data_IF_143430186778
#
_entry.id   IF_143430186778
#
_cell.length_a   1.000
_cell.length_b   1.000
_cell.length_c   1.000
_cell.angle_alpha   90.00
_cell.angle_beta   90.00
_cell.angle_gamma   90.00
#
_symmetry.space_group_name_H-M   'P 1'
#
loop_
_entity.id
_entity.type
_entity.pdbx_description
1 polymer ?
#
# COMPACT_ATOMS: atom_id res chain seq x y z
N UNK A 1 -5.20 32.51 -10.00
CA UNK A 1 -4.27 32.08 -9.18
C UNK A 1 -4.62 30.89 -8.73
N UNK A 2 -4.23 29.35 -8.96
CA UNK A 2 -4.41 27.93 -8.52
C UNK A 2 -3.35 28.25 -7.47
N UNK A 3 -4.09 27.53 -5.56
CA UNK A 3 -3.58 27.78 -4.78
C UNK A 3 -2.10 26.58 -5.71
N UNK A 4 -0.70 26.26 -5.40
CA UNK A 4 0.51 25.79 -5.15
C UNK A 4 0.20 24.36 -4.57
N UNK A 5 0.54 23.26 -4.52
CA UNK A 5 0.37 22.34 -3.97
C UNK A 5 1.44 22.11 -2.77
N UNK A 6 0.52 22.07 -1.50
CA UNK A 6 1.65 22.45 -0.58
C UNK A 6 2.28 21.11 -0.41
N UNK A 7 3.19 20.64 -0.73
CA UNK A 7 4.19 19.33 -0.44
C UNK A 7 4.38 19.45 1.27
N UNK A 8 4.10 18.38 1.42
CA UNK A 8 3.88 17.80 3.14
C UNK A 8 5.53 18.25 3.52
N UNK A 9 6.03 19.18 4.40
CA UNK A 9 7.46 19.88 4.94
C UNK A 9 7.96 18.69 5.16
N UNK A 10 9.09 19.24 4.74
CA UNK A 10 10.48 18.05 4.74
C UNK A 10 10.77 18.05 6.24
N UNK A 11 11.06 17.07 6.84
CA UNK A 11 11.64 16.92 8.36
C UNK A 11 12.39 18.10 8.44
N UNK A 12 11.92 18.62 9.33
CA UNK A 12 12.74 19.85 10.43
C UNK A 12 13.75 19.20 10.57
N UNK A 13 15.33 20.14 10.10
CA UNK A 13 16.31 19.17 10.43
C UNK A 13 16.45 18.49 12.18
N UNK A 14 15.64 18.89 13.26
CA UNK A 14 15.52 18.30 14.24
C UNK A 14 14.76 16.97 14.81
N UNK A 15 13.84 16.49 13.64
CA UNK A 15 12.86 15.04 13.51
C UNK A 15 13.99 13.99 12.60
N UNK A 16 13.81 12.90 13.46
CA UNK A 16 14.88 11.80 13.09
C UNK A 16 14.10 11.14 11.83
N UNK A 17 15.19 11.40 10.40
CA UNK A 17 14.34 10.70 9.35
C UNK A 17 13.61 9.30 9.95
N UNK A 18 12.66 8.92 9.50
CA UNK A 18 12.19 7.53 9.40
C UNK A 18 12.21 6.62 8.27
N UNK A 19 12.94 5.00 8.41
CA UNK A 19 13.39 4.61 7.36
C UNK A 19 11.76 3.87 6.97
N UNK A 20 11.62 3.97 5.50
CA UNK A 20 10.23 3.93 4.80
C UNK A 20 10.23 2.91 3.64
N UNK A 21 9.81 2.09 3.99
CA UNK A 21 9.18 0.65 2.71
C UNK A 21 7.71 1.22 2.08
N UNK A 22 8.01 1.38 0.84
CA UNK A 22 6.82 1.55 0.18
C UNK A 22 6.73 -0.04 -0.99
N UNK A 23 6.10 -0.83 -0.94
CA UNK A 23 5.71 -2.01 -1.76
C UNK A 23 4.30 -0.89 -2.96
N UNK A 24 4.72 -1.66 -3.80
CA UNK A 24 3.61 -1.41 -4.95
C UNK A 24 3.99 0.37 -5.17
N UNK A 25 5.10 0.75 -5.24
CA UNK A 25 5.63 1.98 -5.55
C UNK A 25 5.67 2.32 -6.92
N UNK A 26 5.87 1.93 -8.07
CA UNK A 26 4.79 2.46 -9.52
C UNK A 26 3.75 2.50 -9.56
N UNK A 27 3.40 1.96 -8.77
CA UNK A 27 1.54 2.39 -8.99
C UNK A 27 1.37 3.90 -8.42
N UNK A 28 -0.22 4.25 -8.86
CA UNK A 28 -0.24 5.72 -8.93
C UNK A 28 -0.43 5.80 -7.20
N UNK A 29 -1.29 5.06 -6.37
CA UNK A 29 -0.96 4.96 -5.02
C UNK A 29 -0.07 5.33 -4.34
N UNK A 30 1.06 4.25 -4.51
CA UNK A 30 2.51 3.71 -3.76
C UNK A 30 3.63 4.97 -4.46
N UNK A 31 3.45 5.43 -5.66
CA UNK A 31 4.15 6.77 -6.56
C UNK A 31 3.76 8.50 -5.62
N UNK A 32 2.56 8.05 -5.10
CA UNK A 32 2.17 9.57 -4.12
C UNK A 32 2.42 9.72 -2.77
N UNK A 33 2.92 8.37 -2.81
CA UNK A 33 3.31 8.48 -1.06
C UNK A 33 5.22 8.37 -0.84
N UNK A 34 5.67 7.96 -2.01
CA UNK A 34 7.23 8.23 -1.95
C UNK A 34 7.33 9.52 -2.32
N UNK A 35 6.47 10.04 -3.11
CA UNK A 35 6.69 11.75 -3.42
C UNK A 35 6.20 12.34 -1.96
N UNK A 36 5.24 11.90 -1.26
CA UNK A 36 5.14 13.09 -0.09
C UNK A 36 5.80 12.78 0.77
N UNK A 37 6.40 11.52 1.42
CA UNK A 37 7.62 10.83 2.24
C UNK A 37 9.03 11.60 1.82
N UNK A 38 9.04 12.64 0.52
CA UNK A 38 10.57 12.50 0.22
C UNK A 38 11.22 13.67 1.42
N UNK A 39 12.43 12.60 1.21
CA UNK A 39 13.26 13.26 2.66
C UNK A 39 13.57 12.46 3.73
N UNK A 40 12.93 11.53 3.95
CA UNK A 40 12.78 10.33 4.58
C UNK A 40 14.16 9.60 3.83
N UNK A 41 14.33 8.21 5.13
CA UNK A 41 15.08 7.07 4.15
C UNK A 41 14.27 5.80 3.32
N UNK A 42 14.05 6.73 2.21
CA UNK A 42 12.92 6.31 1.41
C UNK A 42 13.56 4.56 0.35
N UNK A 43 13.22 3.57 0.70
CA UNK A 43 13.16 2.05 -0.02
C UNK A 43 11.82 2.05 -0.50
N UNK A 44 12.05 1.67 -2.14
CA UNK A 44 10.98 1.90 -3.43
C UNK A 44 11.02 0.21 -3.77
N UNK A 45 9.80 -0.63 -4.00
CA UNK A 45 9.94 -2.28 -4.14
C UNK A 45 8.67 -2.08 -5.11
N UNK A 46 8.51 -2.51 -6.06
CA UNK A 46 8.03 -3.16 -7.46
C UNK A 46 8.17 -3.76 -8.74
N UNK A 47 7.43 -4.33 -9.12
CA UNK A 47 8.11 -5.49 -10.34
C UNK A 47 8.70 -4.92 -11.51
N UNK A 48 8.31 -3.68 -12.05
CA UNK A 48 8.62 -2.62 -12.79
C UNK A 48 10.04 -2.08 -12.68
N UNK A 49 10.93 -2.29 -12.47
CA UNK A 49 12.67 -2.04 -12.79
C UNK A 49 12.45 -1.20 -13.04
N UNK A 50 12.82 -0.34 -13.97
CA UNK A 50 12.85 1.01 -15.25
C UNK A 50 12.04 1.94 -14.30
N UNK A 51 10.59 1.75 -14.17
CA UNK A 51 9.78 2.86 -13.87
C UNK A 51 9.77 2.94 -12.46
N UNK A 52 10.73 1.54 -11.28
CA UNK A 52 11.36 2.06 -10.54
C UNK A 52 12.04 2.65 -9.90
N UNK A 53 13.03 2.51 -10.86
CA UNK A 53 14.20 3.18 -10.84
C UNK A 53 14.20 4.85 -11.50
N UNK A 54 13.62 5.41 -11.77
CA UNK A 54 12.88 6.38 -12.21
C UNK A 54 12.34 7.29 -10.96
N UNK A 55 11.16 6.61 -10.83
CA UNK A 55 10.71 7.20 -9.23
C UNK A 55 11.67 7.55 -7.92
N UNK A 56 12.33 6.36 -8.07
CA UNK A 56 13.56 6.44 -7.05
C UNK A 56 14.55 7.37 -7.12
N UNK A 57 15.05 8.15 -8.53
CA UNK A 57 15.78 9.26 -9.13
C UNK A 57 14.50 11.06 -8.44
N UNK A 58 13.54 10.63 -9.01
CA UNK A 58 12.90 11.53 -8.35
C UNK A 58 12.69 11.65 -7.27
N UNK A 59 12.97 11.11 -6.27
CA UNK A 59 12.52 11.37 -5.09
C UNK A 59 13.63 11.16 -4.22
N UNK A 60 14.50 10.54 -4.70
CA UNK A 60 15.83 10.43 -3.71
C UNK A 60 15.83 8.86 -2.72
N UNK A 61 15.39 8.24 -3.61
CA UNK A 61 15.15 6.67 -2.73
C UNK A 61 15.85 5.65 -3.72
N UNK A 62 15.80 4.29 -2.38
CA UNK A 62 16.58 3.41 -3.34
C UNK A 62 15.73 2.21 -3.56
N UNK A 63 15.77 2.04 -5.30
CA UNK A 63 14.83 0.97 -5.44
C UNK A 63 15.48 -0.46 -5.55
N UNK A 64 13.83 -1.60 -4.96
CA UNK A 64 14.58 -2.44 -4.68
C UNK A 64 13.29 -3.54 -5.39
N UNK A 65 13.54 -3.99 -6.38
CA UNK A 65 12.68 -4.75 -7.25
C UNK A 65 12.39 -5.80 -6.90
N UNK A 66 10.96 -6.43 -6.51
CA UNK A 66 10.95 -7.69 -6.55
C UNK A 66 9.63 -8.17 -6.67
N UNK A 67 9.24 -9.45 -6.87
CA UNK A 67 7.72 -10.32 -6.97
C UNK A 67 7.92 -10.32 -5.20
N UNK A 68 6.38 -9.95 -4.70
CA UNK A 68 6.02 -9.92 -3.16
C UNK A 68 5.14 -10.89 -3.09
N UNK A 69 4.15 -11.48 -4.28
CA UNK A 69 4.17 -12.55 -4.67
C UNK A 69 4.86 -14.19 -4.14
N UNK A 70 5.88 -13.89 -4.41
CA UNK A 70 6.87 -15.05 -4.34
C UNK A 70 7.84 -14.70 -2.89
N UNK A 71 7.54 -15.74 -1.87
CA UNK A 71 7.84 -15.84 -0.70
C UNK A 71 9.67 -15.61 -0.19
N UNK A 72 10.44 -16.09 -1.79
CA UNK A 72 11.71 -16.44 -1.77
C UNK A 72 12.13 -14.72 -2.02
N UNK A 73 11.32 -13.99 -3.00
CA UNK A 73 11.71 -12.53 -3.44
C UNK A 73 11.76 -11.67 -2.11
N UNK A 74 10.45 -11.97 -1.54
CA UNK A 74 9.94 -11.23 -0.28
C UNK A 74 10.86 -10.98 0.81
N UNK A 75 11.16 -12.32 1.18
CA UNK A 75 12.19 -12.75 1.71
C UNK A 75 13.71 -11.87 1.71
N UNK A 76 14.17 -11.70 0.30
CA UNK A 76 15.51 -11.54 0.27
C UNK A 76 14.89 -9.92 0.17
N UNK A 77 14.11 -9.42 -0.11
CA UNK A 77 13.93 -8.11 -0.50
C UNK A 77 13.36 -7.45 1.53
N UNK A 78 12.89 -8.20 2.31
CA UNK A 78 12.95 -7.64 3.76
C UNK A 78 14.31 -8.10 4.69
N UNK A 79 14.79 -9.12 4.55
CA UNK A 79 16.31 -8.81 5.06
C UNK A 79 16.94 -7.83 4.54
N UNK A 80 16.77 -7.39 3.38
CA UNK A 80 17.99 -6.36 2.69
C UNK A 80 17.46 -4.97 3.52
N UNK A 81 16.33 -4.79 3.40
CA UNK A 81 15.68 -3.38 3.69
C UNK A 81 15.92 -3.62 5.40
N UNK A 82 16.16 -4.21 6.37
CA UNK A 82 16.46 -4.64 7.81
C UNK A 82 14.83 -3.80 8.59
N UNK A 83 14.98 -3.01 9.57
CA UNK A 83 13.94 -2.71 10.66
C UNK A 83 13.16 -1.50 10.02
N UNK A 84 11.88 -1.41 10.19
CA UNK A 84 11.05 -0.44 9.69
C UNK A 84 10.59 0.44 10.80
N UNK A 85 10.45 1.69 10.25
CA UNK A 85 9.79 2.51 11.09
C UNK A 85 7.91 2.78 10.48
N UNK A 86 8.20 2.95 9.07
CA UNK A 86 6.76 2.70 8.49
C UNK A 86 6.67 1.84 7.09
N UNK A 87 5.78 0.81 7.03
CA UNK A 87 5.61 0.04 6.21
C UNK A 87 4.47 0.57 5.12
N UNK A 88 4.32 0.96 3.71
CA UNK A 88 2.95 1.50 3.19
C UNK A 88 3.01 0.39 1.59
N UNK A 89 1.98 -0.31 2.31
CA UNK A 89 1.66 -1.68 1.27
C UNK A 89 0.78 -1.35 0.07
N UNK A 90 1.01 -0.69 -1.15
CA UNK A 90 0.23 -0.31 -1.83
C UNK A 90 0.21 -0.79 -3.20
N UNK A 91 0.31 -2.30 -2.85
CA UNK A 91 0.34 -3.39 -4.16
C UNK A 91 -0.89 -3.73 -4.22
N UNK A 92 -1.67 -3.72 -5.37
CA UNK A 92 -2.93 -4.03 -5.75
C UNK A 92 -3.19 -4.33 -7.05
N UNK A 93 -4.25 -5.04 -7.47
CA UNK A 93 -4.77 -4.69 -8.60
C UNK A 93 -6.49 -5.51 -8.95
N UNK A 94 -6.64 -4.99 -9.81
CA UNK A 94 -8.38 -4.57 -10.03
C UNK A 94 -8.38 -5.90 -11.32
N UNK A 95 -9.65 -6.52 -11.34
CA UNK A 95 -10.10 -7.61 -11.81
C UNK A 95 -11.70 -7.92 -12.33
N UNK A 96 -12.23 -7.98 -13.37
CA UNK A 96 -13.58 -7.56 -13.27
C UNK A 96 -13.98 -8.97 -14.41
N UNK A 97 -15.14 -10.19 -13.66
CA UNK A 97 -15.91 -10.96 -14.80
C UNK A 97 -16.97 -11.31 -13.80
N UNK A 98 -17.88 -12.01 -14.43
CA UNK A 98 -18.94 -12.29 -13.59
C UNK A 98 -19.05 -13.69 -12.98
N UNK A 99 -19.45 -14.04 -12.45
CA UNK A 99 -19.63 -15.06 -11.18
C UNK A 99 -19.48 -16.53 -12.11
N UNK A 100 -20.35 -16.58 -13.32
CA UNK A 100 -20.12 -17.24 -14.04
C UNK A 100 -19.26 -17.59 -15.08
N UNK A 101 -18.34 -16.09 -15.18
CA UNK A 101 -17.21 -16.20 -16.07
C UNK A 101 -15.91 -16.69 -15.57
N UNK A 102 -15.99 -16.08 -13.94
CA UNK A 102 -14.76 -15.72 -12.97
C UNK A 102 -13.92 -17.16 -13.25
N UNK A 103 -13.12 -17.18 -14.09
CA UNK A 103 -12.33 -18.41 -13.78
C UNK A 103 -10.99 -18.56 -12.58
N UNK A 104 -10.75 -20.07 -12.26
CA UNK A 104 -9.65 -19.43 -11.36
C UNK A 104 -7.96 -19.19 -11.44
N UNK A 105 -8.08 -18.48 -12.57
CA UNK A 105 -6.83 -17.75 -12.81
C UNK A 105 -7.07 -16.01 -12.18
N UNK A 106 -8.50 -15.80 -12.65
CA UNK A 106 -8.76 -14.30 -12.03
C UNK A 106 -9.08 -14.38 -10.59
N UNK A 107 -9.47 -15.44 -9.74
CA UNK A 107 -9.76 -15.22 -8.75
C UNK A 107 -7.83 -15.52 -7.89
N UNK A 108 -7.31 -16.46 -8.19
CA UNK A 108 -5.86 -16.42 -7.90
C UNK A 108 -5.12 -15.64 -7.70
N UNK A 109 -5.11 -14.75 -8.87
CA UNK A 109 -4.13 -13.57 -9.67
C UNK A 109 -4.83 -12.25 -8.70
N UNK A 110 -6.34 -12.39 -8.25
CA UNK A 110 -6.92 -11.15 -6.79
C UNK A 110 -6.43 -11.70 -5.64
N UNK A 111 -6.24 -12.61 -5.42
CA UNK A 111 -5.96 -13.36 -4.07
C UNK A 111 -4.23 -13.33 -3.98
N UNK A 112 -3.67 -13.80 -5.03
CA UNK A 112 -2.07 -13.10 -4.77
C UNK A 112 -1.57 -11.61 -4.70
N UNK A 113 -2.38 -10.87 -5.27
CA UNK A 113 -2.16 -9.34 -5.35
C UNK A 113 -2.28 -9.01 -4.35
N UNK A 114 -3.61 -9.16 -3.37
CA UNK A 114 -4.04 -8.46 -2.37
C UNK A 114 -3.51 -9.49 -1.09
N UNK A 115 -3.84 -10.63 -1.22
CA UNK A 115 -3.60 -11.53 0.27
C UNK A 115 -1.85 -11.96 0.40
N UNK A 116 -1.31 -12.74 -0.52
CA UNK A 116 -0.26 -13.55 -0.75
C UNK A 116 0.86 -12.52 -0.18
N UNK A 117 0.59 -10.90 -1.00
CA UNK A 117 1.93 -9.83 -0.94
C UNK A 117 2.26 -9.32 0.41
N UNK A 118 0.72 -9.21 1.16
CA UNK A 118 0.55 -8.63 2.08
C UNK A 118 1.13 -9.98 3.15
N UNK A 119 0.84 -11.25 3.17
CA UNK A 119 1.55 -12.05 4.37
C UNK A 119 2.87 -12.41 3.98
N UNK A 120 3.25 -12.14 3.34
CA UNK A 120 4.65 -12.50 2.47
C UNK A 120 5.49 -11.20 3.39
N UNK A 121 4.81 -10.33 3.16
CA UNK A 121 5.63 -8.80 3.77
C UNK A 121 5.31 -9.20 4.95
N UNK A 122 4.46 -9.11 6.13
CA UNK A 122 4.58 -9.38 7.31
C UNK A 122 5.32 -10.19 7.75
N UNK A 123 5.43 -11.55 7.13
CA UNK A 123 5.99 -12.53 7.47
C UNK A 123 7.75 -12.18 7.76
N UNK A 124 7.85 -11.66 6.82
CA UNK A 124 9.29 -11.42 6.88
C UNK A 124 10.47 -9.78 7.20
N UNK A 125 9.08 -8.99 7.32
CA UNK A 125 9.49 -7.39 7.90
C UNK A 125 9.98 -7.77 9.16
N UNK A 126 11.14 -6.73 9.31
CA UNK A 126 11.49 -6.63 11.03
C UNK A 126 10.73 -4.69 10.75
N UNK A 127 10.85 -5.10 12.47
CA UNK A 127 9.91 -3.36 12.53
C UNK A 127 10.67 -2.61 14.25
N UNK A 128 10.98 -1.43 13.55
CA UNK A 128 11.05 -0.78 15.24
C UNK A 128 9.60 -0.50 16.35
N UNK A 129 10.35 -0.84 17.31
CA UNK A 129 8.95 -0.24 18.65
C UNK A 129 8.51 0.68 17.79
N UNK A 130 7.11 1.06 18.28
CA UNK A 130 6.20 1.95 17.78
C UNK A 130 5.95 2.45 16.36
N UNK A 131 6.52 1.42 14.95
CA UNK A 131 6.34 1.79 14.00
C UNK A 131 4.93 1.18 13.65
N UNK A 132 4.35 1.71 12.36
CA UNK A 132 3.53 1.71 11.71
C UNK A 132 3.56 0.90 10.22
N UNK A 133 2.23 -0.11 9.87
CA UNK A 133 2.11 -0.87 9.02
C UNK A 133 0.63 -0.76 7.91
N UNK A 134 1.21 -0.25 6.76
CA UNK A 134 -0.13 0.56 6.52
C UNK A 134 -0.62 -0.58 5.17
N UNK A 135 -1.70 -1.05 4.96
CA UNK A 135 -2.50 -1.62 4.20
C UNK A 135 -4.00 -1.31 3.69
N UNK A 136 -4.33 -1.38 2.64
CA UNK A 136 -5.21 -0.80 1.77
C UNK A 136 -6.55 -1.96 1.75
N UNK A 137 -7.71 -1.20 2.10
CA UNK A 137 -8.91 -2.38 2.21
C UNK A 137 -9.89 -1.35 1.08
N UNK A 138 -10.83 -2.03 1.19
CA UNK A 138 -12.24 -1.07 0.32
C UNK A 138 -13.43 -1.09 1.36
N UNK A 139 -14.40 -0.24 0.96
CA UNK A 139 -15.58 -0.42 1.59
C UNK A 139 -16.27 -1.35 0.82
N UNK A 140 -16.99 -2.01 1.53
CA UNK A 140 -17.54 -3.35 1.12
C UNK A 140 -18.69 -2.78 -0.03
N UNK A 141 -19.46 -1.56 0.51
CA UNK A 141 -20.06 -1.18 -0.68
C UNK A 141 -19.62 -0.56 -2.11
N UNK A 142 -18.52 -0.39 -1.84
CA UNK A 142 -17.67 0.12 -3.84
C UNK A 142 -17.42 -1.50 -4.39
N UNK A 143 -17.23 -2.53 -3.51
CA UNK A 143 -16.19 -3.80 -3.99
C UNK A 143 -17.71 -5.18 -4.19
N UNK A 144 -18.29 -5.28 -3.44
CA UNK A 144 -19.79 -5.59 -3.22
C UNK A 144 -20.75 -5.67 -4.30
N UNK A 145 -19.85 -5.32 -5.26
CA UNK A 145 -21.05 -5.41 -6.47
C UNK A 145 -20.65 -6.04 -7.61
N UNK A 146 -21.99 -6.16 -8.93
CA UNK A 146 -22.00 -7.55 -9.96
C UNK A 146 -20.36 -7.26 -10.42
N UNK A 147 -19.48 -8.35 -11.33
CA UNK A 147 -18.57 -8.69 -11.84
C UNK A 147 -17.23 -8.26 -10.70
N UNK A 148 -17.23 -8.43 -9.18
CA UNK A 148 -16.57 -7.84 -8.50
C UNK A 148 -16.22 -8.90 -7.30
N UNK A 149 -16.46 -10.44 -7.60
CA UNK A 149 -16.62 -11.18 -6.63
C UNK A 149 -15.31 -11.44 -6.24
N UNK A 150 -14.42 -11.83 -7.27
CA UNK A 150 -13.21 -12.40 -6.88
C UNK A 150 -11.88 -11.47 -6.26
N UNK A 151 -12.47 -9.99 -6.76
CA UNK A 151 -11.71 -8.83 -6.03
C UNK A 151 -12.23 -8.87 -4.79
N UNK A 152 -13.56 -8.48 -4.44
CA UNK A 152 -14.42 -8.46 -2.95
C UNK A 152 -13.57 -9.77 -2.44
N UNK A 153 -13.98 -10.71 -2.76
CA UNK A 153 -13.29 -11.90 -1.68
C UNK A 153 -11.40 -11.22 -1.61
N UNK A 154 -10.70 -11.41 -2.27
CA UNK A 154 -9.40 -10.84 -2.26
C UNK A 154 -9.23 -9.92 -1.04
N UNK A 155 -10.06 -8.76 -0.75
CA UNK A 155 -10.08 -7.25 -0.46
C UNK A 155 -10.72 -7.85 0.88
N UNK A 156 -11.70 -8.88 0.90
CA UNK A 156 -12.25 -9.35 2.77
C UNK A 156 -11.38 -10.07 3.34
N UNK A 157 -10.55 -11.28 2.57
CA UNK A 157 -9.16 -12.25 2.71
C UNK A 157 -8.44 -10.96 3.43
N UNK A 158 -7.76 -9.98 2.82
CA UNK A 158 -6.64 -9.40 3.42
C UNK A 158 -7.15 -8.84 4.64
N UNK A 159 -8.43 -7.90 4.37
CA UNK A 159 -9.00 -7.55 5.71
C UNK A 159 -9.14 -8.77 6.90
N UNK A 160 -9.31 -9.80 6.72
CA UNK A 160 -9.61 -10.35 8.11
C UNK A 160 -7.87 -11.00 8.68
N UNK A 161 -7.08 -11.36 7.37
CA UNK A 161 -6.01 -11.55 7.82
C UNK A 161 -5.28 -10.63 8.42
N UNK A 162 -5.13 -9.43 8.22
CA UNK A 162 -4.80 -8.22 8.80
C UNK A 162 -5.37 -8.01 10.55
N UNK A 163 -6.81 -8.15 10.67
CA UNK A 163 -7.55 -8.47 12.42
C UNK A 163 -6.90 -9.19 12.75
N UNK A 164 -6.56 -10.90 12.48
CA UNK A 164 -5.47 -11.63 13.57
C UNK A 164 -4.28 -10.82 13.87
N UNK A 165 -3.69 -10.59 12.48
CA UNK A 165 -2.27 -10.44 12.21
C UNK A 165 -1.97 -9.07 13.12
N UNK A 166 -2.93 -8.05 13.35
CA UNK A 166 -3.01 -6.52 14.42
C UNK A 166 -2.80 -7.43 15.42
N UNK A 167 -3.11 -8.12 16.23
CA UNK A 167 -3.06 -8.55 17.89
C UNK A 167 -1.54 -9.11 18.22
N UNK A 168 -1.05 -9.68 17.26
CA UNK A 168 0.47 -10.46 17.20
C UNK A 168 1.46 -9.56 17.21
N UNK A 169 1.37 -8.96 15.97
CA UNK A 169 1.81 -7.36 15.80
C UNK A 169 2.13 -6.15 16.51
N UNK A 170 1.38 -6.30 17.88
CA UNK A 170 1.13 -5.14 18.40
C UNK A 170 1.73 -5.41 19.93
N UNK A 171 2.04 -6.90 20.31
CA UNK A 171 2.69 -7.00 21.28
C UNK A 171 4.09 -6.78 21.06
N UNK A 172 4.58 -6.88 19.13
CA UNK A 172 5.82 -6.54 19.09
C UNK A 172 5.89 -4.87 19.08
N UNK A 173 5.15 -4.39 19.45
CA UNK A 173 5.05 -2.36 19.42
C UNK A 173 5.10 -2.14 18.11
N UNK A 174 4.52 -3.07 17.15
CA UNK A 174 3.95 -2.23 15.69
C UNK A 174 2.51 -2.36 15.68
N UNK A 175 1.74 -1.19 14.89
CA UNK A 175 0.49 -0.45 14.72
C UNK A 175 0.39 -0.92 13.30
N UNK A 176 -0.55 -2.29 13.03
CA UNK A 176 -1.10 -2.60 12.11
C UNK A 176 -2.22 -1.44 11.81
N UNK A 177 -2.29 -1.03 10.74
CA UNK A 177 -2.91 -0.11 10.50
C UNK A 177 -4.18 -0.77 8.80
N UNK A 178 -5.26 -0.64 9.06
CA UNK A 178 -5.82 -0.91 7.91
C UNK A 178 -6.76 0.86 7.55
N UNK A 179 -6.95 0.99 6.02
CA UNK A 179 -6.85 1.95 5.50
C UNK A 179 -7.61 1.71 4.38
N UNK A 180 -9.40 2.43 4.61
CA UNK A 180 -10.30 2.02 3.56
C UNK A 180 -10.33 3.23 2.94
N UNK A 181 -10.15 3.08 1.75
CA UNK A 181 -9.84 4.28 0.45
C UNK A 181 -11.81 4.13 -0.19
N UNK A 182 -11.93 5.50 -0.84
CA UNK A 182 -12.80 5.63 -1.91
C UNK A 182 -12.11 4.80 -3.28
N UNK A 183 -12.20 4.98 -4.39
CA UNK A 183 -11.66 4.82 -5.30
C UNK A 183 -10.96 5.98 -5.34
N UNK A 184 -9.46 5.55 -5.79
CA UNK A 184 -8.51 6.46 -5.96
C UNK A 184 -8.09 6.75 -7.92
N UNK A 185 -8.18 7.40 -8.62
CA UNK A 185 -7.79 7.74 -9.81
C UNK A 185 -6.55 7.20 -9.80
N UNK A 186 -6.06 6.08 -10.69
CA UNK A 186 -4.93 5.26 -10.27
C UNK A 186 -4.85 4.50 -11.82
N UNK A 187 -3.64 4.13 -12.69
CA UNK A 187 -3.73 2.96 -13.93
C UNK A 187 -4.43 1.39 -13.28
N UNK A 188 -4.40 1.49 -11.83
CA UNK A 188 -5.64 0.23 -11.60
C UNK A 188 -6.75 0.01 -12.42
N UNK A 189 -7.57 0.88 -12.33
CA UNK A 189 -8.79 0.86 -13.39
C UNK A 189 -8.62 0.76 -15.16
N UNK A 190 -7.55 1.21 -15.70
CA UNK A 190 -7.31 1.11 -16.94
C UNK A 190 -8.05 0.34 -17.65
N UNK A 191 -7.80 -1.34 -17.06
CA UNK A 191 -8.84 -2.19 -17.57
C UNK A 191 -9.60 -2.57 -17.57
N UNK A 192 -10.00 -1.54 -16.63
CA UNK A 192 -12.11 -1.43 -16.28
C UNK A 192 -12.66 0.00 -17.16
N UNK A 193 -11.80 0.11 -17.86
CA UNK A 193 -12.39 1.45 -18.95
C UNK A 193 -12.32 2.98 -17.92
N UNK A 194 -11.57 3.08 -16.83
CA UNK A 194 -10.95 4.44 -15.99
C UNK A 194 -11.27 4.18 -14.54
N UNK A 195 -11.11 5.25 -14.05
CA UNK A 195 -12.02 5.13 -12.53
C UNK A 195 -12.92 5.82 -13.22
N UNK A 196 -13.99 5.15 -11.72
CA UNK A 196 -14.90 6.04 -11.21
C UNK A 196 -15.12 7.54 -11.40
N UNK A 197 -16.09 8.07 -11.48
CA UNK A 197 -16.59 9.37 -11.28
C UNK A 197 -16.42 9.76 -9.70
N UNK A 198 -15.85 10.95 -9.65
CA UNK A 198 -15.40 11.46 -8.21
C UNK A 198 -14.41 10.92 -7.17
N UNK A 199 -13.84 9.73 -7.80
CA UNK A 199 -12.65 9.44 -7.76
C UNK A 199 -11.39 10.04 -7.03
N UNK A 200 -11.15 10.25 -5.81
CA UNK A 200 -9.99 11.43 -4.93
C UNK A 200 -8.20 11.19 -6.00
N UNK A 201 -7.66 12.32 -6.09
CA UNK A 201 -6.38 12.35 -6.38
C UNK A 201 -5.21 10.91 -5.87
N UNK A 202 -4.19 10.25 -6.26
CA UNK A 202 -3.50 9.67 -5.70
C UNK A 202 -2.86 10.73 -4.53
N UNK A 203 -2.39 11.72 -4.92
CA UNK A 203 -2.03 12.90 -3.87
C UNK A 203 -2.90 13.38 -2.57
N UNK A 204 -3.79 13.51 -3.22
CA UNK A 204 -4.75 13.94 -2.05
C UNK A 204 -5.54 12.67 -1.01
N UNK A 205 -5.44 11.40 -1.77
CA UNK A 205 -5.70 10.28 -0.92
C UNK A 205 -4.20 9.88 0.24
N UNK A 206 -2.76 9.73 -0.33
CA UNK A 206 -1.70 9.61 0.58
C UNK A 206 -1.85 10.81 1.78
N UNK A 207 -2.03 12.18 1.09
CA UNK A 207 -2.06 13.39 2.05
C UNK A 207 -3.15 13.08 3.17
N UNK A 208 -4.41 12.65 2.91
CA UNK A 208 -5.58 12.03 4.16
C UNK A 208 -4.99 11.28 4.62
N UNK A 209 -4.45 10.06 4.09
CA UNK A 209 -4.36 8.56 4.76
C UNK A 209 -2.48 9.02 6.17
N UNK A 210 -1.38 9.78 5.52
CA UNK A 210 -0.81 10.15 6.19
C UNK A 210 -0.74 10.80 7.78
N UNK A 211 -1.99 11.95 7.35
CA UNK A 211 -2.41 13.24 8.42
C UNK A 211 -3.27 12.56 9.21
N UNK A 212 -4.25 10.76 9.23
CA UNK A 212 -4.49 9.79 9.72
C UNK A 212 -4.05 8.93 10.39
N UNK A 213 -2.89 8.86 10.07
CA UNK A 213 -1.67 7.93 10.41
C UNK A 213 -0.82 7.80 11.46
N UNK A 214 -0.63 9.30 11.67
CA UNK A 214 0.64 9.97 12.22
C UNK A 214 -0.81 11.05 13.51
N UNK A 215 -1.35 9.97 13.93
CA UNK A 215 -2.68 10.97 15.08
C UNK A 215 -2.04 9.95 16.01
N UNK A 216 -2.04 10.43 17.19
CA UNK A 216 -2.26 9.70 18.84
C UNK A 216 -3.50 9.68 19.06
N UNK A 217 -4.31 8.09 19.57
CA UNK A 217 -3.84 7.24 19.45
C UNK A 217 -3.90 6.61 18.01
N UNK A 218 -2.95 5.77 17.76
CA UNK A 218 -2.82 5.00 16.47
C UNK A 218 -3.87 4.11 15.81
N UNK A 219 -4.82 4.79 14.63
CA UNK A 219 -5.80 3.51 14.77
C UNK A 219 -5.88 2.44 13.90
N UNK A 220 -6.59 1.65 14.34
CA UNK A 220 -6.26 0.29 14.19
C UNK A 220 -7.22 0.46 12.46
N UNK A 221 -8.22 1.25 11.90
CA UNK A 221 -8.92 1.00 10.97
C UNK A 221 -8.94 2.89 11.20
N UNK A 222 -8.46 3.20 9.70
CA UNK A 222 -8.35 4.53 9.06
C UNK A 222 -9.46 4.62 7.88
N UNK A 223 -10.44 5.36 8.14
CA UNK A 223 -11.18 5.55 6.79
C UNK A 223 -11.31 7.41 5.94
N UNK A 224 -11.22 7.08 5.21
CA UNK A 224 -11.01 8.20 4.32
C UNK A 224 -12.30 8.70 3.16
#
# INVERSE_FOLDING_TARGET
>A
FLPTPQTAPAPSPNVKAMRVLITGATGGLGGAFARALKGHDLLLSGRRAGALAELAREVGARALPADLADDLEAKALLEEVGPLDLLVHAVGKAGRASVREAGRDLVEEMLAAHLLTAAFVLKHARFQKGARAVFFGAYPRYVQVPGFAAYAAAKGALEAYLEAARKELLREGVHLVLVRLPAVATGLWAPLGGPPKGALSPEEAARKVLEGLFREPVPALLEV
#
